data_IF_144077429013
#
_entry.id   IF_144077429013
#
_cell.length_a   1.000
_cell.length_b   1.000
_cell.length_c   1.000
_cell.angle_alpha   90.00
_cell.angle_beta   90.00
_cell.angle_gamma   90.00
#
_symmetry.space_group_name_H-M   'P 1'
#
loop_
_entity.id
_entity.type
_entity.pdbx_description
1 polymer ?
#
# COMPACT_ATOMS: atom_id res chain seq x y z
N UNK A 1 -31.16 -2.91 -35.22
CA UNK A 1 -31.65 -2.18 -34.08
C UNK A 1 -31.26 -2.82 -32.78
N UNK A 2 -29.98 -4.00 -32.87
CA UNK A 2 -29.62 -4.61 -31.59
C UNK A 2 -28.64 -3.66 -30.88
N UNK A 3 -27.64 -2.45 -31.11
CA UNK A 3 -26.67 -1.91 -30.12
C UNK A 3 -27.65 -0.44 -29.23
N UNK A 4 -28.71 -0.43 -29.53
CA UNK A 4 -29.14 0.34 -28.31
C UNK A 4 -29.31 -0.45 -26.65
N UNK A 5 -29.58 -1.00 -26.67
CA UNK A 5 -30.00 -1.82 -25.55
C UNK A 5 -28.67 -2.57 -24.63
N UNK A 6 -27.71 -2.96 -25.45
CA UNK A 6 -26.07 -3.18 -24.93
C UNK A 6 -25.46 -1.61 -24.12
N UNK A 7 -25.49 -0.57 -24.92
CA UNK A 7 -25.68 0.43 -24.25
C UNK A 7 -26.39 1.44 -22.90
N UNK A 8 -27.12 1.22 -23.02
CA UNK A 8 -28.40 0.86 -22.08
C UNK A 8 -28.28 -0.21 -20.50
N UNK A 9 -27.96 -1.16 -20.90
CA UNK A 9 -26.98 -1.93 -19.62
C UNK A 9 -25.69 -1.66 -19.41
N UNK A 10 -25.28 -1.40 -20.12
CA UNK A 10 -23.41 -1.06 -19.97
C UNK A 10 -24.05 0.16 -18.79
N UNK A 11 -24.78 1.38 -18.92
CA UNK A 11 -25.06 2.39 -18.10
C UNK A 11 -25.66 2.36 -16.98
N UNK A 12 -26.41 1.14 -16.69
CA UNK A 12 -27.03 0.51 -15.48
C UNK A 12 -26.14 -0.24 -14.13
N UNK A 13 -24.73 -0.56 -14.81
CA UNK A 13 -23.75 -0.73 -14.23
C UNK A 13 -22.52 0.20 -13.77
N UNK A 14 -22.24 1.49 -14.61
CA UNK A 14 -21.88 2.44 -14.22
C UNK A 14 -22.17 3.30 -12.67
N UNK A 15 -20.91 3.91 -12.10
CA UNK A 15 -20.63 4.29 -10.40
C UNK A 15 -21.92 5.59 -11.67
N UNK A 16 -21.81 6.14 -9.76
CA UNK A 16 -22.96 7.56 -10.07
C UNK A 16 -21.98 8.00 -8.94
N UNK A 17 -22.24 9.35 -8.73
CA UNK A 17 -21.65 10.29 -7.75
C UNK A 17 -21.84 9.34 -6.34
N UNK A 18 -22.99 9.74 -6.21
CA UNK A 18 -23.76 9.08 -4.99
C UNK A 18 -23.36 7.76 -4.30
N UNK A 19 -22.87 6.40 -5.67
CA UNK A 19 -22.15 5.60 -5.05
C UNK A 19 -20.42 5.48 -4.32
N UNK A 20 -20.14 6.78 -5.16
CA UNK A 20 -18.69 7.14 -4.58
C UNK A 20 -18.77 7.86 -2.96
N UNK A 21 -19.85 8.57 -2.67
CA UNK A 21 -20.30 9.36 -1.41
C UNK A 21 -20.48 7.92 -0.62
N UNK A 22 -21.19 7.15 -1.08
CA UNK A 22 -21.34 5.58 0.31
C UNK A 22 -20.10 4.81 0.16
N UNK A 23 -19.17 4.80 -1.13
CA UNK A 23 -17.87 4.30 -0.51
C UNK A 23 -17.23 4.69 0.12
N UNK A 24 -17.07 6.13 -0.02
CA UNK A 24 -16.06 7.11 0.72
C UNK A 24 -16.72 6.67 2.33
N UNK A 25 -17.86 6.65 2.84
CA UNK A 25 -18.75 6.66 3.92
C UNK A 25 -18.44 5.01 4.61
N UNK A 26 -18.27 4.18 3.80
CA UNK A 26 -18.96 2.89 4.26
C UNK A 26 -17.32 2.52 4.61
N UNK A 27 -16.61 3.00 3.55
CA UNK A 27 -14.89 2.14 3.50
C UNK A 27 -14.03 3.83 4.33
N UNK A 28 -14.42 4.36 4.82
CA UNK A 28 -13.70 5.75 5.72
C UNK A 28 -12.20 5.22 5.91
N UNK A 29 -12.97 4.29 7.08
CA UNK A 29 -11.62 3.88 7.73
C UNK A 29 -10.24 2.95 7.15
N UNK A 30 -10.93 1.83 6.22
CA UNK A 30 -9.28 1.52 5.22
C UNK A 30 -9.05 2.81 4.76
N UNK A 31 -9.65 3.37 3.94
CA UNK A 31 -9.21 4.81 2.93
C UNK A 31 -8.20 5.64 4.12
N UNK A 32 -8.64 5.89 4.96
CA UNK A 32 -7.70 6.72 5.81
C UNK A 32 -6.74 5.89 6.34
N UNK A 33 -6.75 4.58 6.65
CA UNK A 33 -5.77 4.33 6.72
C UNK A 33 -4.78 3.39 5.84
N UNK A 34 -4.95 3.71 4.89
CA UNK A 34 -3.99 3.70 3.47
C UNK A 34 -3.50 4.90 3.77
N UNK A 35 -4.28 5.71 3.89
CA UNK A 35 -3.97 7.44 3.19
C UNK A 35 -2.43 8.15 4.36
N UNK A 36 -2.85 7.72 5.27
CA UNK A 36 -2.66 7.47 6.77
C UNK A 36 -0.71 6.45 6.99
N UNK A 37 -0.78 5.84 6.33
CA UNK A 37 -0.09 4.74 6.11
C UNK A 37 0.98 5.03 5.16
N UNK A 38 0.72 5.63 4.03
CA UNK A 38 1.45 6.23 2.90
C UNK A 38 2.33 7.57 2.91
N UNK A 39 1.49 8.28 3.66
CA UNK A 39 1.39 9.71 3.54
C UNK A 39 2.62 9.90 5.18
N UNK A 40 2.04 9.19 6.74
CA UNK A 40 2.81 9.32 7.28
C UNK A 40 2.31 10.89 8.49
N UNK A 41 1.37 11.23 8.15
CA UNK A 41 1.05 12.85 8.44
C UNK A 41 -0.53 12.53 8.43
N UNK A 42 -0.78 13.08 9.63
CA UNK A 42 -2.44 13.44 9.34
C UNK A 42 -3.26 14.24 8.62
N UNK A 43 -2.75 15.54 8.60
CA UNK A 43 -2.92 16.50 7.32
C UNK A 43 -2.92 16.37 6.32
N UNK A 44 -1.29 15.49 5.61
CA UNK A 44 -1.54 15.27 4.40
C UNK A 44 -2.54 13.90 3.92
N UNK A 45 -3.00 13.39 4.88
CA UNK A 45 -3.82 11.76 4.73
C UNK A 45 -5.03 12.56 4.36
N UNK A 46 -5.43 13.07 4.94
CA UNK A 46 -6.78 14.15 5.00
C UNK A 46 -6.84 14.98 3.48
N UNK A 47 -5.27 15.45 3.02
CA UNK A 47 -5.38 16.14 1.79
C UNK A 47 -5.29 15.30 1.00
N UNK A 48 -4.80 13.80 0.97
CA UNK A 48 -4.86 12.71 -0.34
C UNK A 48 -5.98 12.00 -0.92
N UNK A 49 -6.80 12.24 0.19
CA UNK A 49 -8.40 11.01 0.52
C UNK A 49 -9.32 12.46 -0.06
N UNK A 50 -9.11 14.00 0.83
CA UNK A 50 -10.08 14.59 -0.11
C UNK A 50 -10.04 14.59 -1.71
N UNK A 51 -8.63 14.97 -2.13
CA UNK A 51 -8.50 14.90 -3.40
C UNK A 51 -8.77 13.76 -4.28
N UNK A 52 -8.30 12.17 -3.39
CA UNK A 52 -8.56 11.39 -4.36
C UNK A 52 -10.76 11.25 -4.93
N UNK A 53 -11.33 11.67 -3.45
CA UNK A 53 -12.67 12.11 -3.33
C UNK A 53 -13.09 12.38 -4.99
N UNK A 54 -12.31 13.88 -4.39
CA UNK A 54 -12.84 14.97 -6.05
C UNK A 54 -12.58 14.55 -7.36
N UNK A 55 -12.03 13.94 -7.33
CA UNK A 55 -11.06 12.72 -8.74
C UNK A 55 -12.10 11.60 -9.07
N UNK A 56 -12.38 11.10 -8.01
CA UNK A 56 -13.44 9.92 -8.41
C UNK A 56 -14.79 10.79 -8.78
N UNK A 57 -15.45 11.03 -8.08
CA UNK A 57 -16.28 12.17 -8.19
C UNK A 57 -16.54 12.98 -9.91
N UNK A 58 -15.23 13.09 -10.19
CA UNK A 58 -15.34 13.86 -11.75
C UNK A 58 -14.52 12.64 -12.76
N UNK A 59 -14.79 11.32 -12.28
CA UNK A 59 -14.91 9.84 -13.44
C UNK A 59 -15.58 9.19 -13.06
N UNK A 60 -16.78 9.47 -12.39
CA UNK A 60 -17.58 8.24 -11.96
C UNK A 60 -17.97 7.65 -13.03
N UNK A 61 -18.43 8.30 -14.05
CA UNK A 61 -19.28 8.17 -15.52
C UNK A 61 -18.72 6.98 -16.63
N UNK A 62 -17.13 6.97 -15.74
CA UNK A 62 -16.28 5.94 -16.55
C UNK A 62 -15.91 4.95 -15.64
N UNK A 63 -16.46 4.48 -14.96
CA UNK A 63 -16.21 3.41 -14.01
C UNK A 63 -16.95 2.60 -13.99
N UNK A 64 -17.12 1.32 -13.83
CA UNK A 64 -18.30 0.20 -13.51
C UNK A 64 -18.30 0.03 -12.07
N UNK A 65 -19.19 -0.39 -11.17
CA UNK A 65 -19.53 -0.34 -9.62
C UNK A 65 -18.52 -1.27 -9.18
N UNK A 66 -18.32 -2.43 -10.27
CA UNK A 66 -17.69 -3.27 -9.01
C UNK A 66 -16.20 -3.51 -9.60
N UNK A 67 -15.54 -2.02 -10.00
CA UNK A 67 -14.30 -1.31 -10.14
C UNK A 67 -13.90 -0.19 -9.13
N UNK A 68 -15.15 0.04 -8.53
CA UNK A 68 -15.12 1.52 -7.65
C UNK A 68 -14.23 1.50 -6.61
N UNK A 69 -13.87 0.22 -5.79
CA UNK A 69 -13.31 0.57 -4.97
C UNK A 69 -11.68 0.25 -5.36
N UNK A 70 -11.56 -0.26 -6.16
CA UNK A 70 -9.77 -0.63 -6.68
C UNK A 70 -9.78 0.76 -7.08
N UNK A 71 -10.35 1.49 -8.07
CA UNK A 71 -10.36 2.76 -8.46
C UNK A 71 -9.98 3.92 -7.76
N UNK A 72 -10.84 3.97 -6.67
CA UNK A 72 -10.93 5.02 -5.40
C UNK A 72 -9.12 4.37 -4.53
N UNK A 73 -8.85 3.68 -4.46
CA UNK A 73 -7.34 3.48 -4.16
C UNK A 73 -6.64 3.92 -4.98
N UNK A 74 -6.30 3.50 -6.15
CA UNK A 74 -5.33 3.70 -7.18
C UNK A 74 -4.93 5.28 -7.41
N UNK A 75 -6.44 6.20 -7.20
CA UNK A 75 -6.44 7.53 -6.55
C UNK A 75 -5.23 8.07 -6.01
N UNK A 76 -5.82 7.54 -4.54
CA UNK A 76 -5.16 7.80 -3.38
C UNK A 76 -3.87 7.55 -3.61
N UNK A 77 -3.47 5.52 -3.99
CA UNK A 77 -1.82 6.13 -4.38
C UNK A 77 -1.08 7.25 -5.03
N UNK A 78 -1.96 7.32 -6.43
CA UNK A 78 -1.71 8.51 -7.61
C UNK A 78 -1.39 9.43 -6.39
N UNK A 79 -2.32 10.13 -5.60
CA UNK A 79 -2.38 11.58 -5.01
C UNK A 79 -0.88 10.96 -3.87
N UNK A 80 -0.83 10.43 -3.22
CA UNK A 80 0.16 9.74 -2.42
C UNK A 80 1.72 10.14 -2.65
N UNK A 81 1.59 9.52 -3.78
CA UNK A 81 3.18 9.32 -4.51
C UNK A 81 3.05 10.80 -5.00
N UNK A 82 2.23 11.70 -5.59
CA UNK A 82 2.64 12.87 -6.32
C UNK A 82 2.99 13.80 -5.05
N UNK A 83 2.69 13.70 -3.81
CA UNK A 83 2.92 14.31 -2.68
C UNK A 83 4.08 14.16 -2.26
N UNK A 84 4.47 13.02 -2.03
CA UNK A 84 5.61 12.31 -0.78
C UNK A 84 6.81 12.19 -2.24
N UNK A 85 6.60 12.54 -3.43
CA UNK A 85 7.48 11.55 -3.90
C UNK A 85 8.71 10.76 -3.57
N UNK A 86 8.09 9.41 -3.46
CA UNK A 86 9.02 8.69 -2.98
C UNK A 86 9.96 7.91 -3.86
N UNK A 87 10.47 9.20 -4.89
CA UNK A 87 11.46 8.44 -5.71
C UNK A 87 13.27 7.93 -5.10
N UNK A 88 13.89 7.00 -5.47
CA UNK A 88 14.64 7.24 -5.33
C UNK A 88 16.16 8.61 -5.22
N UNK A 89 16.64 8.83 -4.30
CA UNK A 89 18.03 9.68 -4.43
C UNK A 89 18.92 9.45 -5.15
N UNK A 90 18.94 9.71 -6.54
CA UNK A 90 20.32 10.16 -7.20
C UNK A 90 20.85 8.79 -7.84
N UNK A 91 21.78 9.08 -8.61
CA UNK A 91 22.37 7.96 -9.02
C UNK A 91 23.52 7.00 -7.96
N UNK A 92 23.99 7.43 -6.71
CA UNK A 92 24.83 6.93 -6.16
C UNK A 92 24.39 5.92 -4.93
N UNK A 93 23.23 5.27 -5.00
CA UNK A 93 22.83 3.93 -3.62
C UNK A 93 22.50 2.88 -4.36
N UNK A 94 22.94 2.67 -5.74
CA UNK A 94 23.04 1.11 -6.28
C UNK A 94 24.02 0.53 -6.22
N UNK A 95 24.06 0.91 -4.60
CA UNK A 95 25.35 -0.44 -4.50
C UNK A 95 24.20 -1.86 -4.00
N UNK A 96 24.18 -2.47 -4.85
CA UNK A 96 23.33 -3.93 -5.05
C UNK A 96 24.94 -5.19 -4.93
N UNK A 97 24.39 -5.02 -3.03
CA UNK A 97 25.19 -5.97 -2.32
C UNK A 97 24.12 -7.17 -3.00
N UNK A 98 24.96 -8.58 -3.50
CA UNK A 98 24.47 -9.41 -4.21
C UNK A 98 23.71 -10.54 -2.78
N UNK A 99 22.57 -10.22 -2.42
CA UNK A 99 21.91 -10.98 -1.65
C UNK A 99 21.09 -12.22 -2.63
N UNK A 100 21.91 -12.68 -2.16
CA UNK A 100 21.39 -14.77 -3.04
C UNK A 100 19.57 -14.64 -2.42
N UNK A 101 18.89 -14.59 -3.52
CA UNK A 101 17.54 -14.66 -3.63
C UNK A 101 17.61 -16.27 -3.02
N UNK A 102 17.31 -16.46 -1.91
CA UNK A 102 16.70 -17.70 -1.60
C UNK A 102 15.21 -17.19 -1.53
N UNK A 103 14.25 -17.71 -2.31
CA UNK A 103 12.73 -17.49 -2.58
C UNK A 103 12.16 -18.11 -1.14
N UNK A 104 12.69 -19.10 -1.12
CA UNK A 104 12.17 -20.20 0.23
C UNK A 104 11.48 -19.44 1.36
N UNK A 105 12.17 -17.75 1.42
CA UNK A 105 11.64 -17.39 3.03
C UNK A 105 10.37 -16.15 2.69
N UNK A 106 10.43 -15.83 1.79
CA UNK A 106 9.77 -14.27 1.32
C UNK A 106 8.42 -14.50 1.49
N UNK A 107 7.63 -15.76 1.27
CA UNK A 107 6.40 -16.11 1.60
C UNK A 107 5.69 -16.02 3.12
N UNK A 108 6.51 -17.18 3.63
CA UNK A 108 6.88 -17.12 5.44
C UNK A 108 6.63 -15.92 6.00
N UNK A 109 7.52 -14.97 5.48
CA UNK A 109 7.69 -14.14 6.38
C UNK A 109 6.87 -12.85 5.65
N UNK A 110 6.09 -12.92 4.58
CA UNK A 110 5.20 -11.72 3.99
C UNK A 110 4.23 -12.31 5.36
N UNK A 111 3.44 -13.68 5.27
CA UNK A 111 2.32 -14.14 6.19
C UNK A 111 2.99 -13.70 7.49
N UNK A 112 3.81 -14.00 8.23
CA UNK A 112 4.04 -13.37 9.45
C UNK A 112 3.98 -11.94 9.64
N UNK A 113 4.27 -10.93 8.81
CA UNK A 113 4.56 -9.61 8.16
C UNK A 113 2.52 -9.33 8.62
N UNK A 114 1.97 -9.68 7.50
CA UNK A 114 0.33 -9.83 7.37
C UNK A 114 -0.11 -10.33 8.78
N UNK A 115 0.33 -11.32 9.45
CA UNK A 115 -0.30 -11.73 10.64
C UNK A 115 -0.38 -10.92 11.86
N UNK A 116 0.35 -10.04 12.10
CA UNK A 116 0.24 -8.40 13.18
C UNK A 116 -1.13 -8.21 13.08
N UNK A 117 -1.71 -7.37 13.87
CA UNK A 117 -2.93 -6.46 13.99
C UNK A 117 -2.15 -4.90 13.12
N UNK A 118 -3.56 -4.58 12.22
CA UNK A 118 -3.81 -3.95 11.23
C UNK A 118 -2.15 -1.97 11.76
N UNK A 119 -2.82 -1.74 13.19
CA UNK A 119 -2.14 -0.98 14.30
C UNK A 119 -1.04 -0.96 14.00
N UNK A 120 -0.51 -2.41 14.71
CA UNK A 120 1.12 -2.87 14.61
C UNK A 120 1.64 -2.70 13.30
N UNK A 121 1.43 -3.15 12.27
CA UNK A 121 1.43 -3.39 10.87
C UNK A 121 1.91 -1.81 10.47
N UNK A 122 1.12 -0.89 10.88
CA UNK A 122 0.90 0.38 10.10
C UNK A 122 2.14 1.56 11.50
N UNK A 123 2.02 0.96 12.83
CA UNK A 123 3.48 1.56 13.30
C UNK A 123 4.47 1.50 12.54
N UNK A 124 4.60 0.25 12.62
CA UNK A 124 5.97 -0.20 11.69
C UNK A 124 6.59 0.19 10.67
N UNK A 125 5.40 0.68 9.88
CA UNK A 125 5.57 0.83 8.53
C UNK A 125 5.50 2.40 8.43
N UNK A 126 5.16 3.22 9.42
CA UNK A 126 5.22 4.63 9.62
C UNK A 126 7.01 4.79 10.14
N UNK A 127 7.93 3.50 10.54
CA UNK A 127 9.14 4.21 10.96
C UNK A 127 9.76 3.74 9.76
N UNK A 128 9.56 3.26 8.60
CA UNK A 128 10.08 3.28 7.22
C UNK A 128 10.30 4.77 6.60
N UNK A 129 11.12 5.07 5.98
CA UNK A 129 11.73 5.77 5.09
C UNK A 129 10.12 5.95 3.66
N UNK A 130 9.80 7.13 2.75
CA UNK A 130 8.92 6.80 2.60
C UNK A 130 9.00 5.82 0.93
N UNK A 131 10.19 5.98 0.28
CA UNK A 131 10.48 4.69 -0.78
C UNK A 131 9.93 3.77 0.05
N UNK A 132 10.53 3.26 0.77
CA UNK A 132 10.69 1.33 1.12
C UNK A 132 8.97 1.46 1.85
N UNK A 133 8.70 2.28 2.02
CA UNK A 133 7.22 2.12 2.37
C UNK A 133 5.91 1.90 1.58
N UNK A 134 6.17 2.59 0.45
CA UNK A 134 5.37 3.07 -0.54
C UNK A 134 5.40 1.71 -1.08
N UNK A 135 6.78 0.93 -1.53
CA UNK A 135 7.03 -0.71 -2.11
C UNK A 135 6.65 -1.72 -1.19
N UNK A 136 6.47 -1.72 0.12
CA UNK A 136 5.72 -2.50 0.51
C UNK A 136 4.30 -2.44 0.14
N UNK A 137 3.65 -1.32 0.90
CA UNK A 137 2.33 -1.23 0.34
C UNK A 137 1.88 -1.61 -0.77
N UNK A 138 2.65 -1.16 -1.76
CA UNK A 138 1.97 -1.37 -3.08
C UNK A 138 2.16 -3.21 -3.45
N UNK A 139 3.32 -3.52 -2.76
CA UNK A 139 3.38 -5.12 -3.55
C UNK A 139 2.65 -6.13 -2.18
N UNK A 140 2.26 -5.73 -0.71
CA UNK A 140 2.27 -6.54 0.04
C UNK A 140 0.63 -6.35 0.14
N UNK A 141 0.25 -5.16 0.43
CA UNK A 141 -1.05 -4.86 0.52
C UNK A 141 -2.30 -4.89 -0.45
N UNK A 142 -2.05 -4.02 -1.73
CA UNK A 142 -2.69 -3.76 -2.69
C UNK A 142 -2.23 -4.52 -4.16
N UNK A 143 -1.48 -5.45 -3.76
CA UNK A 143 -1.19 -6.40 -4.98
C UNK A 143 -0.75 -6.16 -6.01
N UNK A 144 0.07 -5.30 -6.36
CA UNK A 144 0.75 -4.41 -7.50
C UNK A 144 2.16 -5.48 -8.11
N UNK A 145 2.55 -5.93 -9.33
CA UNK A 145 3.85 -6.66 -8.94
C UNK A 145 5.04 -5.90 -9.28
N UNK A 146 5.93 -6.52 -9.00
CA UNK A 146 7.65 -6.32 -8.92
C UNK A 146 7.37 -4.72 -10.09
N UNK A 147 7.06 -5.41 -11.46
CA UNK A 147 7.18 -4.02 -12.53
C UNK A 147 6.65 -3.30 -11.80
N UNK A 148 4.90 -3.03 -11.93
CA UNK A 148 4.18 -2.11 -11.68
C UNK A 148 4.66 -1.28 -10.77
N UNK A 149 4.94 -1.69 -9.47
CA UNK A 149 5.84 -0.90 -8.16
C UNK A 149 6.56 0.40 -9.24
N UNK A 150 8.00 -0.80 -9.79
CA UNK A 150 9.16 -0.14 -10.34
C UNK A 150 8.41 0.91 -10.95
N UNK A 151 7.57 1.01 -11.70
CA UNK A 151 6.74 1.95 -12.81
C UNK A 151 6.36 3.72 -12.42
N UNK A 152 5.39 2.79 -11.14
CA UNK A 152 5.19 3.78 -10.63
C UNK A 152 5.95 4.40 -9.23
N UNK A 153 6.98 4.19 -9.31
CA UNK A 153 7.97 4.45 -7.52
C UNK A 153 9.22 5.24 -8.85
N UNK A 154 8.88 4.93 -10.02
CA UNK A 154 9.84 5.18 -10.82
C UNK A 154 11.46 4.89 -10.38
N UNK A 155 11.39 3.47 -10.19
CA UNK A 155 12.92 3.04 -9.59
C UNK A 155 13.16 1.49 -10.70
N UNK A 156 14.42 1.09 -10.82
CA UNK A 156 14.60 -0.17 -11.51
C UNK A 156 14.19 -1.25 -10.51
N UNK A 157 13.69 -2.08 -11.39
CA UNK A 157 13.11 -3.56 -10.72
C UNK A 157 13.81 -4.35 -10.20
N UNK A 158 15.55 -4.08 -9.99
CA UNK A 158 16.01 -4.94 -9.06
C UNK A 158 15.92 -4.45 -8.19
N UNK A 159 16.25 -2.63 -7.93
CA UNK A 159 16.21 -1.77 -7.16
C UNK A 159 14.31 -1.97 -6.35
N UNK A 160 13.76 -1.83 -6.97
CA UNK A 160 12.60 -2.31 -6.04
C UNK A 160 12.35 -4.02 -5.36
N UNK A 161 12.80 -4.55 -5.94
CA UNK A 161 13.61 -6.53 -5.01
C UNK A 161 13.97 -5.78 -3.77
N UNK A 162 14.85 -5.34 -3.84
CA UNK A 162 15.91 -5.16 -2.46
C UNK A 162 15.06 -3.98 -1.46
N UNK A 163 14.53 -3.13 -2.29
CA UNK A 163 13.67 -2.28 -1.04
C UNK A 163 12.68 -2.84 -0.48
N UNK A 164 12.37 -3.53 -1.10
CA UNK A 164 10.59 -4.47 -0.83
C UNK A 164 11.61 -5.46 -0.17
N UNK A 165 12.25 -5.95 -0.04
CA UNK A 165 12.79 -7.18 0.42
C UNK A 165 13.33 -6.72 2.54
N UNK A 166 14.17 -5.24 2.14
CA UNK A 166 14.54 -4.88 3.28
C UNK A 166 13.24 -4.23 4.10
N UNK A 167 12.07 -3.98 3.38
CA UNK A 167 11.32 -2.93 4.36
C UNK A 167 10.63 -4.32 4.75
N UNK A 168 9.83 -5.49 4.34
CA UNK A 168 9.60 -6.89 4.85
C UNK A 168 10.01 -7.36 5.65
N UNK A 169 11.62 -7.31 6.01
CA UNK A 169 12.44 -7.04 7.02
C UNK A 169 12.12 -6.17 8.34
N UNK A 170 12.28 -5.00 7.92
CA UNK A 170 12.23 -4.22 9.16
C UNK A 170 10.40 -4.12 9.51
N UNK A 171 9.80 -4.75 8.82
CA UNK A 171 8.09 -4.91 9.68
C UNK A 171 8.06 -6.00 10.33
N UNK A 172 9.16 -6.76 10.41
CA UNK A 172 9.00 -8.28 10.65
C UNK A 172 8.49 -8.11 12.24
N UNK A 173 7.22 -8.94 13.22
CA UNK A 173 7.35 -8.81 14.14
C UNK A 173 8.60 -9.14 15.58
N UNK A 174 8.33 -7.87 16.32
CA UNK A 174 9.61 -8.76 17.10
C UNK A 174 8.89 -10.38 17.85
N UNK A 175 9.51 -11.40 17.51
CA UNK A 175 9.41 -12.38 17.93
C UNK A 175 10.21 -12.42 19.76
N UNK A 176 9.14 -12.10 20.33
CA UNK A 176 9.51 -11.92 22.18
C UNK A 176 9.26 -13.81 22.14
N UNK A 177 10.81 -14.20 22.47
CA UNK A 177 10.93 -15.26 23.02
C UNK A 177 10.60 -15.63 24.23
N UNK A 178 9.22 -15.70 24.92
CA UNK A 178 9.08 -15.92 26.27
C UNK A 178 9.70 -17.08 26.41
N UNK A 179 10.86 -17.64 26.82
CA UNK A 179 11.39 -18.78 27.41
C UNK A 179 11.20 -18.65 28.44
N UNK A 180 10.07 -19.70 29.24
CA UNK A 180 9.38 -20.46 30.60
C UNK A 180 10.39 -20.87 30.74
N UNK A 181 11.82 -20.31 30.92
CA UNK A 181 12.43 -20.86 32.26
C UNK A 181 12.38 -20.94 33.95
N UNK A 182 11.67 -21.50 34.90
CA UNK A 182 11.32 -21.19 36.15
C UNK A 182 12.34 -20.16 36.44
N UNK A 183 11.89 -19.34 37.25
CA UNK A 183 12.18 -18.35 38.22
C UNK A 183 13.63 -17.50 38.65
N UNK A 184 13.29 -16.24 37.59
CA UNK A 184 14.47 -15.29 37.81
C UNK A 184 14.53 -14.68 36.85
N UNK A 185 13.54 -13.39 37.05
CA UNK A 185 13.65 -12.53 35.91
C UNK A 185 14.95 -11.63 36.38
N UNK A 186 16.10 -11.46 35.06
CA UNK A 186 17.01 -10.50 34.87
C UNK A 186 17.28 -10.15 33.51
N UNK A 187 16.64 -9.04 33.03
CA UNK A 187 16.30 -8.38 31.50
C UNK A 187 17.85 -8.54 31.03
N UNK A 188 18.52 -9.06 30.07
CA UNK A 188 19.25 -8.33 28.69
C UNK A 188 19.02 -8.60 27.58
N UNK A 189 18.92 -7.34 26.93
CA UNK A 189 18.24 -6.47 25.46
C UNK A 189 19.55 -7.37 24.69
N UNK A 190 19.36 -7.88 23.42
CA UNK A 190 20.39 -8.05 22.87
C UNK A 190 19.80 -7.34 21.47
#
# INVERSE_FOLDING_TARGET
MRNSNMGAMLQQDRCTQNDYVRLFADSAEPLRWLCYTLTGNEELSEKVLRAAFEQSLKGADCVFRDWMASWARRLIIQACIALMRPTGCGPEECACLHSREDGSGISDRLELALSQSPDALQQRLLHLDPLPRFAFVLRALEGYSRRETALLLEIGDRACESIFTRALEAVQPRLYVFSSAAMGAELVAI
#
